data_IF_278494793730
#
_entry.id   IF_278494793730
#
_cell.length_a   1.000
_cell.length_b   1.000
_cell.length_c   1.000
_cell.angle_alpha   90.00
_cell.angle_beta   90.00
_cell.angle_gamma   90.00
#
_symmetry.space_group_name_H-M   'P 1'
#
loop_
_entity.id
_entity.type
_entity.pdbx_description
1 polymer ?
2 polymer ?
3 non-polymer ?
4 non-polymer ?
5 water ?
#
# COMPACT_ATOMS: atom_id res chain seq x y z
N UNK A 8 3.98 -26.43 -8.79
CA UNK A 8 4.44 -25.58 -7.66
C UNK A 8 5.79 -26.08 -7.16
N UNK A 9 6.79 -25.19 -7.14
CA UNK A 9 8.15 -25.59 -6.81
C UNK A 9 8.23 -25.89 -5.32
N UNK A 10 9.18 -26.72 -4.93
CA UNK A 10 9.33 -27.10 -3.54
C UNK A 10 9.81 -25.89 -2.72
N UNK A 11 9.59 -25.98 -1.41
CA UNK A 11 10.12 -25.01 -0.46
C UNK A 11 11.60 -24.79 -0.67
N UNK A 12 12.34 -25.90 -0.90
CA UNK A 12 13.78 -25.81 -1.06
C UNK A 12 14.11 -24.97 -2.28
N UNK A 13 13.41 -25.20 -3.37
CA UNK A 13 13.67 -24.49 -4.60
C UNK A 13 13.23 -23.03 -4.48
N UNK A 14 12.08 -22.78 -3.88
CA UNK A 14 11.69 -21.40 -3.62
C UNK A 14 12.73 -20.65 -2.77
N UNK A 15 13.17 -21.24 -1.65
CA UNK A 15 14.15 -20.58 -0.80
C UNK A 15 15.45 -20.24 -1.56
N UNK A 16 15.91 -21.19 -2.37
CA UNK A 16 17.15 -21.07 -3.17
C UNK A 16 17.03 -19.90 -4.16
N UNK A 17 15.86 -19.75 -4.77
CA UNK A 17 15.59 -18.63 -5.68
C UNK A 17 15.64 -17.29 -4.95
N UNK A 18 14.93 -17.23 -3.84
CA UNK A 18 14.95 -16.05 -2.99
C UNK A 18 16.35 -15.73 -2.47
N UNK A 19 17.11 -16.76 -2.09
CA UNK A 19 18.47 -16.55 -1.56
C UNK A 19 19.36 -15.80 -2.54
N UNK A 20 19.18 -16.00 -3.84
CA UNK A 20 19.98 -15.29 -4.87
C UNK A 20 19.71 -13.79 -4.92
N UNK A 21 18.53 -13.34 -4.47
CA UNK A 21 18.18 -11.91 -4.58
C UNK A 21 18.34 -11.11 -3.29
N UNK A 22 18.36 -11.78 -2.15
CA UNK A 22 18.55 -11.09 -0.88
C UNK A 22 20.07 -10.90 -0.63
N UNK A 23 20.38 -10.03 0.31
CA UNK A 23 21.76 -9.87 0.80
C UNK A 23 22.20 -11.11 1.57
N UNK A 24 23.43 -11.59 1.33
CA UNK A 24 23.94 -12.62 2.21
C UNK A 24 24.13 -12.19 3.69
N UNK A 25 24.12 -13.16 4.59
CA UNK A 25 24.49 -12.92 5.99
C UNK A 25 23.33 -12.97 6.96
N UNK A 26 23.66 -12.74 8.22
CA UNK A 26 22.68 -12.75 9.31
C UNK A 26 22.60 -11.32 9.86
N UNK A 27 21.44 -10.68 9.73
CA UNK A 27 21.23 -9.29 10.15
C UNK A 27 21.24 -9.07 11.66
N UNK A 28 21.25 -10.15 12.43
CA UNK A 28 21.41 -10.04 13.88
C UNK A 28 22.87 -9.72 14.23
N UNK A 29 23.75 -9.76 13.23
CA UNK A 29 25.12 -9.26 13.37
C UNK A 29 25.18 -7.72 13.41
N UNK A 30 24.14 -7.07 12.89
CA UNK A 30 24.09 -5.60 12.68
C UNK A 30 23.00 -4.88 13.52
N UNK A 31 21.93 -5.60 13.83
CA UNK A 31 20.72 -5.01 14.40
C UNK A 31 20.49 -5.58 15.76
N UNK A 32 20.01 -4.76 16.68
CA UNK A 32 19.65 -5.26 17.99
C UNK A 32 18.45 -4.50 18.54
N UNK A 33 18.06 -4.79 19.78
CA UNK A 33 16.95 -4.09 20.44
C UNK A 33 15.65 -4.17 19.66
N UNK A 34 15.26 -5.39 19.30
CA UNK A 34 14.06 -5.58 18.51
C UNK A 34 12.83 -5.34 19.36
N UNK A 35 11.87 -4.60 18.80
CA UNK A 35 10.61 -4.29 19.45
C UNK A 35 9.50 -4.57 18.42
N UNK A 36 8.56 -5.47 18.74
CA UNK A 36 7.43 -5.74 17.84
C UNK A 36 6.48 -4.55 17.76
N UNK A 37 6.15 -4.11 16.55
CA UNK A 37 5.20 -3.05 16.41
C UNK A 37 3.89 -3.46 15.74
N UNK A 38 3.84 -4.63 15.11
CA UNK A 38 2.63 -5.02 14.42
C UNK A 38 2.62 -6.39 13.80
N UNK A 39 1.38 -6.86 13.63
CA UNK A 39 1.06 -7.97 12.76
C UNK A 39 0.83 -7.39 11.35
N UNK A 40 1.59 -7.84 10.37
CA UNK A 40 1.46 -7.35 8.99
C UNK A 40 0.59 -8.21 8.06
N UNK A 41 0.84 -8.05 6.76
CA UNK A 41 0.05 -8.66 5.69
C UNK A 41 0.58 -10.04 5.30
N UNK A 42 1.87 -10.29 5.53
CA UNK A 42 2.42 -11.63 5.35
C UNK A 42 3.37 -12.02 6.53
N UNK A 43 3.25 -11.35 7.68
CA UNK A 43 4.22 -11.55 8.78
C UNK A 43 4.12 -10.55 9.92
N UNK A 44 5.23 -10.35 10.63
CA UNK A 44 5.29 -9.37 11.70
C UNK A 44 6.20 -8.22 11.30
N UNK A 45 6.04 -7.08 11.99
CA UNK A 45 6.91 -5.92 11.77
C UNK A 45 7.46 -5.48 13.13
N UNK A 46 8.76 -5.21 13.16
CA UNK A 46 9.46 -4.78 14.33
C UNK A 46 10.19 -3.47 13.99
N UNK A 47 10.63 -2.79 15.02
CA UNK A 47 11.69 -1.82 14.89
C UNK A 47 12.94 -2.41 15.55
N UNK A 48 14.10 -1.94 15.10
CA UNK A 48 15.40 -2.37 15.62
C UNK A 48 16.35 -1.20 15.51
N UNK A 49 17.43 -1.21 16.28
CA UNK A 49 18.44 -0.19 16.16
C UNK A 49 19.63 -0.78 15.41
N UNK A 50 20.23 0.01 14.55
CA UNK A 50 21.40 -0.43 13.81
C UNK A 50 22.57 -0.21 14.78
N UNK A 51 23.39 -1.23 14.97
CA UNK A 51 24.37 -1.21 16.07
C UNK A 51 25.23 0.04 16.04
N UNK A 52 25.78 0.33 14.86
CA UNK A 52 26.81 1.35 14.68
C UNK A 52 26.34 2.81 14.82
N UNK A 53 25.07 3.09 14.52
CA UNK A 53 24.54 4.45 14.50
C UNK A 53 23.54 4.74 15.61
N UNK A 54 22.90 3.69 16.12
CA UNK A 54 21.76 3.83 17.03
C UNK A 54 20.52 4.34 16.34
N UNK A 55 20.50 4.26 15.00
CA UNK A 55 19.35 4.71 14.21
C UNK A 55 18.32 3.58 14.13
N UNK A 56 17.04 3.94 14.24
CA UNK A 56 15.97 2.96 14.12
C UNK A 56 15.77 2.60 12.65
N UNK A 57 15.42 1.33 12.44
CA UNK A 57 14.94 0.82 11.16
C UNK A 57 13.71 0.00 11.44
N UNK A 58 12.91 -0.28 10.42
CA UNK A 58 11.78 -1.19 10.53
C UNK A 58 12.23 -2.50 9.89
N UNK A 59 11.80 -3.62 10.44
CA UNK A 59 12.17 -4.94 9.93
C UNK A 59 10.91 -5.77 9.83
N UNK A 60 10.60 -6.20 8.61
CA UNK A 60 9.47 -7.10 8.39
C UNK A 60 10.00 -8.52 8.29
N UNK A 61 9.37 -9.43 9.01
CA UNK A 61 9.75 -10.82 9.07
C UNK A 61 8.61 -11.69 8.57
N UNK A 62 8.89 -12.48 7.53
CA UNK A 62 7.90 -13.34 6.91
C UNK A 62 8.39 -14.79 6.83
N UNK A 63 7.58 -15.72 7.33
CA UNK A 63 7.92 -17.12 7.27
C UNK A 63 7.59 -17.71 5.91
N UNK A 64 8.63 -18.20 5.22
CA UNK A 64 8.48 -18.79 3.91
C UNK A 64 7.44 -19.91 3.83
N UNK A 65 7.30 -20.65 4.91
CA UNK A 65 6.46 -21.83 4.96
C UNK A 65 5.00 -21.52 5.27
N UNK A 66 4.71 -20.29 5.63
CA UNK A 66 3.32 -19.95 6.02
C UNK A 66 2.70 -18.93 5.08
N UNK A 67 3.10 -18.95 3.81
CA UNK A 67 2.57 -18.02 2.81
C UNK A 67 1.68 -18.73 1.81
N UNK A 68 0.46 -18.19 1.53
CA UNK A 68 -0.42 -18.76 0.51
C UNK A 68 0.17 -18.61 -0.89
N UNK A 69 0.88 -17.48 -1.11
CA UNK A 69 1.49 -17.19 -2.39
C UNK A 69 2.93 -16.75 -2.11
N UNK A 70 3.86 -17.70 -2.12
CA UNK A 70 5.24 -17.40 -1.75
C UNK A 70 5.87 -16.42 -2.71
N UNK A 71 5.50 -16.52 -3.98
CA UNK A 71 5.99 -15.62 -5.02
C UNK A 71 5.91 -14.17 -4.59
N UNK A 72 4.93 -13.85 -3.74
CA UNK A 72 4.78 -12.47 -3.29
C UNK A 72 6.00 -11.99 -2.51
N UNK A 73 6.68 -12.91 -1.83
CA UNK A 73 7.88 -12.53 -1.06
C UNK A 73 8.97 -12.07 -2.02
N UNK A 74 9.11 -12.85 -3.10
CA UNK A 74 10.06 -12.58 -4.15
C UNK A 74 9.73 -11.25 -4.84
N UNK A 75 8.45 -11.05 -5.17
CA UNK A 75 8.01 -9.77 -5.75
C UNK A 75 8.36 -8.57 -4.89
N UNK A 76 8.09 -8.64 -3.59
CA UNK A 76 8.32 -7.52 -2.71
C UNK A 76 9.81 -7.13 -2.73
N UNK A 77 10.67 -8.14 -2.62
CA UNK A 77 12.10 -7.87 -2.60
C UNK A 77 12.59 -7.28 -3.90
N UNK A 78 12.22 -7.91 -5.00
CA UNK A 78 12.69 -7.42 -6.30
C UNK A 78 12.15 -6.02 -6.64
N UNK A 79 10.87 -5.74 -6.37
CA UNK A 79 10.30 -4.43 -6.65
C UNK A 79 10.92 -3.38 -5.73
N UNK A 80 11.17 -3.73 -4.48
CA UNK A 80 11.83 -2.79 -3.58
C UNK A 80 13.27 -2.52 -4.04
N UNK A 81 13.96 -3.55 -4.53
CA UNK A 81 15.30 -3.37 -5.01
C UNK A 81 15.34 -2.52 -6.30
N UNK A 82 14.41 -2.75 -7.23
CA UNK A 82 14.59 -2.23 -8.58
C UNK A 82 13.77 -1.00 -8.97
N UNK A 83 12.73 -0.66 -8.20
CA UNK A 83 11.81 0.41 -8.62
C UNK A 83 11.68 1.47 -7.55
N UNK A 84 12.80 2.15 -7.25
CA UNK A 84 12.78 3.17 -6.22
C UNK A 84 12.17 4.50 -6.70
N UNK A 85 11.53 5.20 -5.77
CA UNK A 85 10.83 6.45 -6.00
C UNK A 85 10.84 7.30 -4.71
N UNK A 86 10.88 8.63 -4.85
CA UNK A 86 10.83 9.56 -3.70
C UNK A 86 9.60 9.40 -2.79
N UNK A 87 8.54 8.86 -3.34
CA UNK A 87 7.30 8.61 -2.61
C UNK A 87 7.02 7.12 -2.37
N UNK A 88 8.08 6.30 -2.36
CA UNK A 88 8.00 4.90 -2.02
C UNK A 88 9.01 4.60 -0.92
N UNK A 89 8.55 3.86 0.06
CA UNK A 89 9.38 3.49 1.20
C UNK A 89 10.65 2.78 0.70
N UNK A 90 11.77 3.10 1.32
CA UNK A 90 13.06 2.55 0.90
C UNK A 90 13.38 1.26 1.67
N UNK A 91 13.77 0.21 0.91
CA UNK A 91 14.32 -1.00 1.49
C UNK A 91 15.85 -0.85 1.53
N UNK A 92 16.43 -0.89 2.70
CA UNK A 92 17.90 -0.87 2.86
C UNK A 92 18.55 -2.23 2.46
N UNK A 93 18.02 -3.31 3.00
CA UNK A 93 18.59 -4.66 2.83
C UNK A 93 17.52 -5.72 3.06
N UNK A 94 17.80 -6.94 2.63
CA UNK A 94 16.94 -8.10 2.91
C UNK A 94 17.84 -9.30 3.16
N UNK A 95 17.35 -10.23 3.96
CA UNK A 95 18.10 -11.37 4.42
C UNK A 95 17.19 -12.57 4.54
N UNK A 96 17.82 -13.74 4.50
CA UNK A 96 17.15 -14.97 4.93
C UNK A 96 17.78 -15.35 6.26
N UNK A 97 16.94 -15.59 7.25
CA UNK A 97 17.37 -16.03 8.59
C UNK A 97 16.56 -17.31 8.79
N UNK A 98 17.17 -18.47 8.61
CA UNK A 98 16.46 -19.75 8.58
C UNK A 98 15.37 -19.77 7.51
N UNK A 99 14.14 -20.06 7.90
CA UNK A 99 13.04 -20.01 6.92
C UNK A 99 12.25 -18.74 6.97
N UNK A 100 12.87 -17.67 7.46
CA UNK A 100 12.29 -16.35 7.42
C UNK A 100 12.99 -15.41 6.47
N UNK A 101 12.19 -14.64 5.76
CA UNK A 101 12.67 -13.50 5.01
C UNK A 101 12.58 -12.28 5.93
N UNK A 102 13.69 -11.58 6.13
CA UNK A 102 13.71 -10.27 6.80
C UNK A 102 13.98 -9.15 5.80
N UNK A 103 13.08 -8.16 5.79
CA UNK A 103 13.25 -6.99 4.93
C UNK A 103 13.48 -5.77 5.85
N UNK A 104 14.64 -5.14 5.71
CA UNK A 104 15.02 -4.01 6.53
C UNK A 104 14.69 -2.72 5.75
N UNK A 105 13.82 -1.90 6.33
CA UNK A 105 13.17 -0.75 5.71
C UNK A 105 13.54 0.53 6.50
N UNK A 106 13.43 1.67 5.86
CA UNK A 106 13.53 2.89 6.62
C UNK A 106 12.37 2.98 7.61
N UNK A 107 12.63 3.61 8.76
CA UNK A 107 11.63 3.82 9.78
C UNK A 107 11.04 5.22 9.50
N UNK A 108 9.73 5.29 9.37
CA UNK A 108 9.07 6.56 9.04
C UNK A 108 8.32 7.07 10.28
N UNK A 109 8.78 8.19 10.79
CA UNK A 109 8.38 8.68 12.12
C UNK A 109 6.96 9.19 12.17
N UNK A 110 6.40 9.54 11.01
CA UNK A 110 5.01 9.99 10.92
C UNK A 110 3.93 8.94 11.08
N UNK A 111 4.29 7.67 11.00
CA UNK A 111 3.32 6.58 11.09
C UNK A 111 2.44 6.49 9.86
N UNK A 112 1.33 5.74 9.98
CA UNK A 112 0.44 5.44 8.84
C UNK A 112 -0.69 6.44 8.74
N UNK A 113 -1.16 6.62 7.51
CA UNK A 113 -2.30 7.50 7.26
C UNK A 113 -3.55 7.05 8.02
N UNK A 114 -3.72 5.73 8.23
CA UNK A 114 -4.87 5.24 9.03
C UNK A 114 -5.03 5.98 10.33
N UNK A 115 -3.92 6.25 11.00
CA UNK A 115 -3.98 6.85 12.32
C UNK A 115 -4.56 8.25 12.22
N UNK A 116 -4.29 8.95 11.13
CA UNK A 116 -4.87 10.27 10.92
C UNK A 116 -6.40 10.21 10.59
N UNK A 117 -6.75 9.42 9.59
CA UNK A 117 -8.16 9.36 9.12
C UNK A 117 -9.16 8.83 10.19
N UNK A 118 -8.68 8.02 11.14
CA UNK A 118 -9.50 7.52 12.26
C UNK A 118 -9.51 8.41 13.51
N UNK A 119 -8.65 9.44 13.58
CA UNK A 119 -8.57 10.31 14.76
C UNK A 119 -8.88 11.80 14.51
N UNK A 120 -8.80 12.24 13.26
CA UNK A 120 -9.05 13.62 12.95
C UNK A 120 -9.61 13.80 11.52
N UNK A 121 -9.92 15.03 11.12
CA UNK A 121 -10.51 15.31 9.82
C UNK A 121 -9.55 16.13 8.96
N UNK A 122 -9.18 15.59 7.80
CA UNK A 122 -8.28 16.27 6.89
C UNK A 122 -9.09 17.27 6.08
N UNK A 123 -8.43 18.34 5.68
CA UNK A 123 -9.00 19.33 4.79
C UNK A 123 -8.67 18.94 3.34
N UNK A 124 -9.19 19.67 2.34
CA UNK A 124 -9.00 19.21 0.94
C UNK A 124 -7.59 19.44 0.42
N UNK A 125 -6.90 20.45 0.96
CA UNK A 125 -5.51 20.68 0.59
C UNK A 125 -4.62 19.51 1.04
N UNK A 126 -4.92 18.98 2.23
CA UNK A 126 -4.21 17.84 2.77
C UNK A 126 -4.53 16.58 1.99
N UNK A 127 -5.82 16.40 1.70
CA UNK A 127 -6.25 15.27 0.87
C UNK A 127 -5.56 15.34 -0.51
N UNK A 128 -5.55 16.51 -1.14
CA UNK A 128 -4.88 16.63 -2.44
C UNK A 128 -3.37 16.36 -2.37
N UNK A 129 -2.69 16.81 -1.31
CA UNK A 129 -1.29 16.51 -1.12
C UNK A 129 -1.00 15.01 -1.08
N UNK A 130 -1.81 14.26 -0.31
CA UNK A 130 -1.66 12.79 -0.20
C UNK A 130 -1.93 12.17 -1.58
N UNK A 131 -3.03 12.53 -2.22
CA UNK A 131 -3.34 11.96 -3.55
C UNK A 131 -2.25 12.19 -4.58
N UNK A 132 -1.75 13.43 -4.62
CA UNK A 132 -0.72 13.81 -5.56
C UNK A 132 0.50 12.91 -5.38
N UNK A 133 0.93 12.75 -4.14
CA UNK A 133 2.11 11.96 -3.86
C UNK A 133 1.92 10.47 -4.24
N UNK A 134 0.79 9.92 -3.86
CA UNK A 134 0.46 8.52 -4.22
C UNK A 134 0.42 8.37 -5.72
N UNK A 135 -0.25 9.30 -6.41
CA UNK A 135 -0.34 9.26 -7.88
C UNK A 135 1.02 9.37 -8.60
N UNK A 136 1.92 10.19 -8.06
CA UNK A 136 3.26 10.30 -8.62
C UNK A 136 4.02 8.95 -8.57
N UNK A 137 3.96 8.28 -7.43
CA UNK A 137 4.49 6.93 -7.26
C UNK A 137 3.82 5.95 -8.19
N UNK A 138 2.48 5.91 -8.15
CA UNK A 138 1.76 4.98 -9.04
C UNK A 138 2.03 5.15 -10.54
N UNK A 139 2.10 6.41 -11.00
CA UNK A 139 2.40 6.65 -12.41
C UNK A 139 3.71 5.99 -12.83
N UNK A 140 4.73 6.07 -11.96
CA UNK A 140 6.03 5.51 -12.30
C UNK A 140 6.01 3.97 -12.22
N UNK A 141 5.36 3.47 -11.19
CA UNK A 141 5.24 2.04 -10.98
C UNK A 141 4.38 1.38 -12.07
N UNK A 142 3.22 1.95 -12.34
CA UNK A 142 2.34 1.45 -13.38
C UNK A 142 2.98 1.41 -14.77
N UNK A 143 3.77 2.43 -15.09
CA UNK A 143 4.52 2.52 -16.36
C UNK A 143 5.46 1.31 -16.56
N UNK A 144 5.95 0.74 -15.46
CA UNK A 144 6.80 -0.46 -15.46
C UNK A 144 6.03 -1.76 -15.23
N UNK A 145 4.70 -1.68 -15.22
CA UNK A 145 3.88 -2.87 -15.07
C UNK A 145 3.69 -3.29 -13.63
N UNK A 146 4.17 -2.51 -12.67
CA UNK A 146 4.03 -2.94 -11.27
C UNK A 146 2.65 -2.52 -10.76
N UNK A 147 1.94 -3.45 -10.13
CA UNK A 147 0.64 -3.24 -9.52
C UNK A 147 0.77 -3.45 -8.02
N UNK A 148 0.36 -2.47 -7.21
CA UNK A 148 0.55 -2.61 -5.78
C UNK A 148 -0.42 -3.62 -5.16
N UNK A 149 -1.69 -3.45 -5.50
CA UNK A 149 -2.76 -4.36 -5.18
C UNK A 149 -3.24 -4.29 -3.76
N UNK A 150 -2.73 -3.34 -2.95
CA UNK A 150 -3.20 -3.19 -1.58
C UNK A 150 -3.16 -1.74 -1.11
N UNK A 151 -3.67 -0.85 -1.97
CA UNK A 151 -3.76 0.56 -1.63
C UNK A 151 -4.90 0.76 -0.63
N UNK A 152 -4.58 1.46 0.44
CA UNK A 152 -5.48 1.78 1.56
C UNK A 152 -4.64 2.66 2.49
N UNK A 153 -5.26 3.36 3.44
CA UNK A 153 -4.50 4.30 4.28
C UNK A 153 -3.42 3.60 5.08
N UNK A 154 -3.64 2.32 5.40
CA UNK A 154 -2.63 1.57 6.19
C UNK A 154 -1.26 1.47 5.46
N UNK A 155 -1.28 1.51 4.11
CA UNK A 155 -0.10 1.33 3.26
C UNK A 155 0.57 2.66 2.97
N UNK A 156 0.05 3.76 3.53
CA UNK A 156 0.61 5.10 3.29
C UNK A 156 1.30 5.50 4.57
N UNK A 157 2.62 5.60 4.51
CA UNK A 157 3.42 6.05 5.66
C UNK A 157 3.91 7.49 5.47
N UNK A 158 4.21 8.17 6.58
CA UNK A 158 4.57 9.59 6.55
C UNK A 158 5.90 9.83 7.25
N UNK A 159 6.75 10.64 6.63
CA UNK A 159 8.01 11.06 7.25
C UNK A 159 7.70 12.09 8.34
N UNK A 160 8.73 12.40 9.13
CA UNK A 160 8.59 13.31 10.23
C UNK A 160 8.14 14.71 9.75
N UNK A 161 8.50 15.05 8.51
CA UNK A 161 8.15 16.36 7.93
C UNK A 161 6.99 16.30 6.97
N UNK A 162 6.23 15.23 7.02
CA UNK A 162 4.96 15.17 6.32
C UNK A 162 4.96 14.68 4.90
N UNK A 163 6.06 14.06 4.44
CA UNK A 163 6.08 13.44 3.11
C UNK A 163 5.48 12.05 3.05
N UNK A 164 4.71 11.78 2.00
CA UNK A 164 4.08 10.48 1.73
C UNK A 164 5.01 9.45 1.19
N UNK A 165 4.96 8.25 1.77
CA UNK A 165 5.68 7.10 1.24
C UNK A 165 4.76 5.88 1.10
N UNK A 166 4.46 5.49 -0.14
CA UNK A 166 3.71 4.28 -0.38
C UNK A 166 4.55 3.10 0.14
N UNK A 167 3.89 2.23 0.92
CA UNK A 167 4.58 1.13 1.60
C UNK A 167 3.84 -0.19 1.44
N UNK A 168 4.34 -1.25 2.06
CA UNK A 168 3.59 -2.51 2.10
C UNK A 168 3.31 -3.12 0.71
N UNK A 169 4.37 -3.41 0.01
CA UNK A 169 4.36 -4.08 -1.30
C UNK A 169 4.29 -5.62 -1.23
N UNK A 170 3.91 -6.15 -0.08
CA UNK A 170 3.76 -7.57 0.15
C UNK A 170 2.78 -8.31 -0.74
N UNK A 171 1.87 -7.57 -1.39
CA UNK A 171 0.90 -8.13 -2.29
C UNK A 171 1.08 -7.70 -3.73
N UNK A 172 2.24 -7.12 -4.09
CA UNK A 172 2.39 -6.55 -5.43
C UNK A 172 2.62 -7.63 -6.49
N UNK A 173 2.46 -7.20 -7.72
CA UNK A 173 2.66 -8.01 -8.92
C UNK A 173 3.29 -7.18 -10.03
N UNK A 174 3.80 -7.86 -11.04
CA UNK A 174 4.28 -7.14 -12.21
C UNK A 174 3.74 -7.81 -13.45
N UNK A 175 3.09 -7.04 -14.30
CA UNK A 175 2.66 -7.50 -15.63
C UNK A 175 3.67 -7.10 -16.71
N UNK A 176 3.59 -7.83 -17.83
CA UNK A 176 4.56 -7.70 -18.92
C UNK A 176 3.84 -7.80 -20.25
N UNK A 177 4.55 -7.55 -21.35
CA UNK A 177 3.98 -7.77 -22.68
C UNK A 177 3.52 -9.22 -22.77
N UNK A 178 4.30 -10.14 -22.22
CA UNK A 178 4.00 -11.58 -22.35
C UNK A 178 2.77 -11.97 -21.49
N UNK A 179 2.68 -11.43 -20.27
CA UNK A 179 1.61 -11.75 -19.34
C UNK A 179 1.04 -10.43 -18.83
N UNK A 180 0.20 -9.78 -19.63
CA UNK A 180 -0.22 -8.40 -19.36
C UNK A 180 -1.27 -8.22 -18.24
N UNK A 181 -1.88 -9.29 -17.78
CA UNK A 181 -2.92 -9.18 -16.73
C UNK A 181 -2.71 -10.25 -15.66
N UNK A 182 -3.23 -9.96 -14.45
CA UNK A 182 -3.30 -10.95 -13.37
C UNK A 182 -4.76 -11.34 -13.19
N UNK A 183 -4.98 -12.49 -12.56
CA UNK A 183 -6.35 -12.94 -12.27
C UNK A 183 -6.62 -13.16 -10.76
N UNK A 185 -7.24 -13.15 -6.82
CA UNK A 185 -8.12 -12.41 -5.92
C UNK A 185 -7.36 -12.13 -4.64
N UNK A 186 -6.81 -10.91 -4.57
CA UNK A 186 -5.92 -10.49 -3.49
C UNK A 186 -6.12 -9.03 -3.16
N UNK A 187 -6.05 -8.69 -1.88
CA UNK A 187 -6.12 -7.28 -1.45
C UNK A 187 -6.81 -7.23 -0.12
N UNK A 188 -7.54 -6.14 0.13
CA UNK A 188 -8.22 -6.00 1.38
C UNK A 188 -9.68 -5.73 1.00
N UNK A 189 -10.61 -6.63 1.39
CA UNK A 189 -11.98 -6.65 0.90
C UNK A 189 -12.64 -5.29 0.56
N UNK A 190 -12.69 -4.38 1.52
CA UNK A 190 -13.41 -3.12 1.32
C UNK A 190 -12.77 -2.19 0.27
N UNK A 191 -11.50 -2.38 -0.02
CA UNK A 191 -10.75 -1.58 -0.97
C UNK A 191 -10.63 -2.21 -2.35
N UNK A 192 -11.13 -3.44 -2.53
CA UNK A 192 -10.86 -4.14 -3.77
C UNK A 192 -11.64 -3.60 -4.94
N UNK A 193 -11.01 -3.62 -6.13
CA UNK A 193 -11.66 -3.19 -7.37
C UNK A 193 -12.71 -4.22 -7.81
N UNK A 194 -13.82 -3.75 -8.41
CA UNK A 194 -14.85 -4.73 -8.83
C UNK A 194 -14.36 -5.80 -9.82
N UNK A 195 -13.45 -5.45 -10.74
CA UNK A 195 -12.94 -6.46 -11.69
C UNK A 195 -12.11 -7.57 -11.01
N UNK A 196 -11.46 -7.18 -9.93
CA UNK A 196 -10.56 -8.06 -9.19
C UNK A 196 -11.42 -9.01 -8.35
N UNK A 197 -12.42 -8.48 -7.67
CA UNK A 197 -13.38 -9.29 -6.91
C UNK A 197 -14.11 -10.30 -7.85
N UNK A 198 -14.34 -9.85 -9.06
CA UNK A 198 -15.03 -10.67 -10.08
C UNK A 198 -14.14 -11.77 -10.65
N UNK A 199 -12.87 -11.82 -10.23
CA UNK A 199 -11.83 -12.73 -10.74
C UNK A 199 -11.67 -12.70 -12.28
N UNK A 200 -11.64 -11.48 -12.80
CA UNK A 200 -11.37 -11.20 -14.18
C UNK A 200 -9.91 -10.78 -14.36
N UNK A 201 -9.37 -10.96 -15.56
CA UNK A 201 -8.04 -10.42 -15.88
C UNK A 201 -7.98 -8.92 -15.61
N UNK A 202 -7.04 -8.51 -14.78
CA UNK A 202 -6.94 -7.10 -14.42
C UNK A 202 -5.49 -6.62 -14.51
N UNK A 203 -5.36 -5.30 -14.47
CA UNK A 203 -4.07 -4.64 -14.45
C UNK A 203 -3.95 -3.52 -13.43
N UNK A 204 -3.06 -2.55 -13.69
CA UNK A 204 -2.79 -1.42 -12.79
C UNK A 204 -4.04 -0.61 -12.39
N UNK A 205 -5.08 -0.68 -13.22
CA UNK A 205 -6.32 0.06 -12.91
C UNK A 205 -6.89 -0.27 -11.53
N UNK A 206 -6.63 -1.47 -11.02
CA UNK A 206 -7.18 -1.86 -9.71
C UNK A 206 -6.72 -0.89 -8.62
N UNK A 207 -5.48 -0.43 -8.76
CA UNK A 207 -4.91 0.50 -7.76
C UNK A 207 -5.67 1.87 -7.73
N UNK A 208 -6.16 2.30 -8.88
CA UNK A 208 -6.90 3.55 -8.97
C UNK A 208 -8.24 3.47 -8.23
N UNK A 209 -8.97 2.36 -8.40
CA UNK A 209 -10.17 2.13 -7.62
C UNK A 209 -9.83 2.16 -6.13
N UNK A 210 -8.84 1.35 -5.71
CA UNK A 210 -8.46 1.31 -4.33
C UNK A 210 -8.13 2.72 -3.76
N UNK A 211 -7.43 3.52 -4.55
CA UNK A 211 -7.13 4.91 -4.18
C UNK A 211 -8.46 5.71 -3.96
N UNK A 212 -9.45 5.50 -4.81
CA UNK A 212 -10.77 6.14 -4.60
C UNK A 212 -11.36 5.79 -3.26
N UNK A 213 -11.26 4.50 -2.89
CA UNK A 213 -11.78 4.08 -1.61
C UNK A 213 -10.96 4.78 -0.52
N UNK A 214 -9.66 4.96 -0.74
CA UNK A 214 -8.86 5.68 0.27
C UNK A 214 -9.27 7.18 0.37
N UNK A 215 -9.68 7.76 -0.74
CA UNK A 215 -10.27 9.10 -0.70
C UNK A 215 -11.51 9.13 0.18
N UNK A 216 -12.38 8.12 0.07
CA UNK A 216 -13.53 7.99 0.95
C UNK A 216 -13.10 7.88 2.41
N UNK A 217 -12.07 7.07 2.66
CA UNK A 217 -11.48 7.08 4.01
C UNK A 217 -11.10 8.49 4.49
N UNK A 218 -10.44 9.26 3.63
CA UNK A 218 -9.95 10.57 4.03
C UNK A 218 -11.07 11.59 4.28
N UNK A 219 -12.21 11.38 3.63
CA UNK A 219 -13.38 12.25 3.81
C UNK A 219 -14.25 11.74 4.98
N UNK A 220 -14.53 10.43 4.98
CA UNK A 220 -15.50 9.80 5.88
C UNK A 220 -14.93 9.07 7.11
N UNK A 221 -13.66 8.72 7.09
CA UNK A 221 -13.00 8.04 8.20
C UNK A 221 -12.91 6.53 8.06
N UNK A 222 -13.71 5.97 7.16
CA UNK A 222 -13.77 4.54 6.94
C UNK A 222 -14.17 4.28 5.50
N UNK A 223 -13.82 3.09 4.96
CA UNK A 223 -14.29 2.76 3.63
C UNK A 223 -15.78 2.38 3.65
N UNK A 224 -16.39 2.33 2.47
CA UNK A 224 -17.77 1.91 2.36
C UNK A 224 -18.00 0.49 2.91
N UNK A 225 -19.18 0.24 3.49
CA UNK A 225 -19.62 -1.11 3.86
C UNK A 225 -18.77 -1.78 4.98
N UNK A 226 -18.03 -0.96 5.72
CA UNK A 226 -17.02 -1.45 6.66
C UNK A 226 -17.62 -2.35 7.75
N UNK A 227 -18.89 -2.17 8.07
CA UNK A 227 -19.59 -3.02 9.05
C UNK A 227 -20.14 -4.34 8.56
N UNK A 228 -19.99 -4.64 7.27
CA UNK A 228 -20.49 -5.88 6.69
C UNK A 228 -19.41 -6.94 6.72
N UNK A 229 -19.79 -8.22 6.81
CA UNK A 229 -18.79 -9.28 6.62
C UNK A 229 -18.08 -9.06 5.28
N UNK A 230 -16.78 -9.40 5.21
CA UNK A 230 -16.01 -9.06 3.99
C UNK A 230 -16.59 -9.55 2.65
N UNK A 231 -17.02 -10.81 2.60
CA UNK A 231 -17.59 -11.36 1.37
C UNK A 231 -18.89 -10.64 0.94
N UNK A 232 -19.63 -10.09 1.90
CA UNK A 232 -20.85 -9.30 1.62
C UNK A 232 -20.51 -7.92 1.04
N UNK A 233 -19.50 -7.28 1.62
CA UNK A 233 -19.02 -6.01 1.13
C UNK A 233 -18.52 -6.16 -0.29
N UNK A 234 -17.78 -7.23 -0.55
CA UNK A 234 -17.21 -7.49 -1.86
C UNK A 234 -18.34 -7.68 -2.88
N UNK A 235 -19.41 -8.40 -2.50
CA UNK A 235 -20.60 -8.52 -3.38
C UNK A 235 -21.22 -7.15 -3.74
N UNK A 236 -21.34 -6.25 -2.77
CA UNK A 236 -21.88 -4.90 -3.04
C UNK A 236 -20.98 -4.03 -3.93
N UNK A 237 -19.68 -4.11 -3.71
CA UNK A 237 -18.76 -3.37 -4.61
C UNK A 237 -18.90 -3.93 -6.02
N UNK A 238 -19.00 -5.25 -6.11
CA UNK A 238 -19.07 -5.90 -7.43
C UNK A 238 -20.34 -5.56 -8.19
N UNK A 239 -21.45 -5.47 -7.47
CA UNK A 239 -22.78 -5.50 -8.09
C UNK A 239 -23.48 -4.16 -8.09
N UNK A 240 -23.04 -3.24 -7.24
CA UNK A 240 -23.78 -2.02 -7.07
C UNK A 240 -23.11 -0.81 -7.73
N UNK A 241 -23.87 0.28 -7.80
CA UNK A 241 -23.31 1.53 -8.25
C UNK A 241 -22.14 1.87 -7.35
N UNK A 242 -21.19 2.65 -7.86
CA UNK A 242 -20.05 3.01 -7.01
C UNK A 242 -20.48 3.68 -5.71
N UNK A 243 -19.72 3.43 -4.66
CA UNK A 243 -20.05 3.89 -3.33
C UNK A 243 -20.01 5.40 -3.28
N UNK A 244 -20.89 5.97 -2.47
CA UNK A 244 -21.04 7.40 -2.31
C UNK A 244 -20.37 7.85 -1.00
N UNK A 245 -19.90 9.10 -1.01
CA UNK A 245 -19.41 9.75 0.21
C UNK A 245 -20.60 9.93 1.15
N UNK A 246 -20.44 9.53 2.41
CA UNK A 246 -21.43 9.78 3.48
C UNK A 246 -21.41 11.25 3.83
N UNK A 247 -20.22 11.85 3.77
CA UNK A 247 -20.09 13.30 3.93
C UNK A 247 -19.99 14.05 2.61
N UNK A 248 -20.82 13.63 1.63
CA UNK A 248 -20.84 14.26 0.29
C UNK A 248 -21.11 15.75 0.42
N UNK A 249 -21.92 16.10 1.40
CA UNK A 249 -22.36 17.49 1.58
C UNK A 249 -21.20 18.43 1.97
N UNK A 250 -20.14 17.86 2.53
CA UNK A 250 -18.95 18.62 2.89
C UNK A 250 -17.95 18.92 1.76
N UNK A 251 -18.08 18.28 0.58
CA UNK A 251 -16.95 18.28 -0.38
C UNK A 251 -17.11 19.27 -1.55
N UNK A 252 -15.99 19.71 -2.12
CA UNK A 252 -15.99 20.65 -3.23
C UNK A 252 -16.35 19.96 -4.54
N UNK A 253 -16.82 20.73 -5.53
CA UNK A 253 -16.96 20.20 -6.90
C UNK A 253 -15.69 19.58 -7.45
N UNK A 254 -14.52 20.16 -7.15
CA UNK A 254 -13.26 19.61 -7.69
C UNK A 254 -13.00 18.23 -7.11
N UNK A 255 -13.20 18.08 -5.80
CA UNK A 255 -12.98 16.74 -5.17
C UNK A 255 -13.97 15.69 -5.71
N UNK A 256 -15.26 16.05 -5.80
CA UNK A 256 -16.28 15.11 -6.28
C UNK A 256 -15.95 14.73 -7.73
N UNK A 257 -15.54 15.70 -8.53
CA UNK A 257 -15.16 15.44 -9.93
C UNK A 257 -13.96 14.50 -10.03
N UNK A 258 -13.00 14.70 -9.16
CA UNK A 258 -11.83 13.87 -9.08
C UNK A 258 -12.22 12.43 -8.71
N UNK A 259 -12.98 12.27 -7.64
CA UNK A 259 -13.33 10.97 -7.12
C UNK A 259 -14.14 10.21 -8.17
N UNK A 260 -14.92 10.92 -8.95
CA UNK A 260 -15.75 10.32 -10.01
C UNK A 260 -14.92 9.67 -11.11
N UNK A 261 -13.66 10.09 -11.26
CA UNK A 261 -12.74 9.50 -12.24
C UNK A 261 -12.00 8.26 -11.71
N UNK A 262 -12.04 8.04 -10.39
CA UNK A 262 -11.38 6.90 -9.73
C UNK A 262 -12.37 5.74 -9.52
N UNK A 263 -13.54 6.06 -8.99
CA UNK A 263 -14.58 5.06 -8.67
C UNK A 263 -15.50 4.78 -9.84
N UNK A 264 -14.87 4.24 -10.89
CA UNK A 264 -15.51 3.91 -12.17
C UNK A 264 -15.48 2.40 -12.29
N UNK A 265 -16.64 1.77 -12.44
CA UNK A 265 -16.70 0.32 -12.37
C UNK A 265 -15.98 -0.38 -13.54
N UNK A 266 -16.19 0.09 -14.77
CA UNK A 266 -15.47 -0.43 -15.93
C UNK A 266 -14.01 0.05 -15.92
N UNK A 267 -13.05 -0.86 -15.71
CA UNK A 267 -11.67 -0.41 -15.65
C UNK A 267 -11.20 0.27 -16.93
N UNK A 268 -11.78 -0.07 -18.09
CA UNK A 268 -11.40 0.60 -19.31
C UNK A 268 -11.79 2.09 -19.36
N UNK A 269 -12.80 2.47 -18.58
CA UNK A 269 -13.24 3.88 -18.47
C UNK A 269 -12.64 4.66 -17.28
N UNK A 270 -11.98 3.94 -16.40
CA UNK A 270 -11.39 4.53 -15.21
C UNK A 270 -10.15 5.37 -15.58
N UNK A 271 -9.93 6.48 -14.88
CA UNK A 271 -8.74 7.28 -15.20
C UNK A 271 -7.47 6.51 -14.81
N UNK A 272 -6.41 6.81 -15.52
CA UNK A 272 -5.10 6.30 -15.17
C UNK A 272 -4.41 7.29 -14.22
N UNK A 273 -3.35 6.82 -13.58
CA UNK A 273 -2.57 7.66 -12.71
C UNK A 273 -2.02 8.87 -13.47
N UNK A 274 -1.55 8.63 -14.70
CA UNK A 274 -0.95 9.70 -15.51
C UNK A 274 -1.99 10.79 -15.84
N UNK A 275 -3.22 10.38 -16.16
CA UNK A 275 -4.30 11.31 -16.38
C UNK A 275 -4.67 12.09 -15.12
N UNK A 276 -4.76 11.38 -14.01
CA UNK A 276 -5.13 12.00 -12.77
C UNK A 276 -4.10 13.05 -12.27
N UNK A 277 -2.83 12.93 -12.66
CA UNK A 277 -1.82 13.89 -12.21
C UNK A 277 -2.08 15.31 -12.74
N UNK A 278 -2.88 15.37 -13.78
CA UNK A 278 -3.29 16.64 -14.40
C UNK A 278 -4.70 17.13 -13.96
N UNK A 279 -5.36 16.41 -13.06
CA UNK A 279 -6.71 16.81 -12.60
C UNK A 279 -6.57 18.04 -11.71
N UNK A 280 -7.39 19.09 -11.92
CA UNK A 280 -7.18 20.33 -11.19
C UNK A 280 -7.48 20.24 -9.67
N UNK A 281 -8.16 19.19 -9.21
CA UNK A 281 -8.22 18.95 -7.75
C UNK A 281 -6.84 18.96 -7.15
N UNK A 282 -5.85 18.40 -7.85
CA UNK A 282 -4.53 18.31 -7.24
C UNK A 282 -3.79 19.66 -7.15
N UNK A 283 -4.29 20.70 -7.84
CA UNK A 283 -3.74 22.06 -7.70
C UNK A 283 -3.94 22.61 -6.31
N UNK A 284 -4.84 21.99 -5.56
CA UNK A 284 -5.08 22.35 -4.15
C UNK A 284 -3.99 21.86 -3.18
N UNK A 285 -3.12 20.93 -3.62
CA UNK A 285 -2.22 20.28 -2.69
C UNK A 285 -1.39 21.26 -1.88
N UNK A 286 -1.45 21.14 -0.56
CA UNK A 286 -0.52 21.86 0.31
C UNK A 286 0.87 21.19 0.30
N UNK A 287 1.86 21.87 0.90
CA UNK A 287 3.19 21.30 1.04
C UNK A 287 3.21 20.27 2.17
N UNK A 288 4.35 19.60 2.39
CA UNK A 288 4.53 18.68 3.53
C UNK A 288 4.24 19.32 4.89
N UNK A 289 4.57 20.59 5.05
CA UNK A 289 4.26 21.30 6.32
C UNK A 289 2.75 21.23 6.66
N UNK A 290 1.90 21.06 5.64
CA UNK A 290 0.45 21.04 5.88
C UNK A 290 -0.03 19.75 6.51
N UNK A 291 0.69 18.65 6.29
CA UNK A 291 0.35 17.31 6.86
C UNK A 291 0.82 17.13 8.31
N UNK A 292 1.96 17.73 8.64
CA UNK A 292 2.60 17.60 9.94
C UNK A 292 1.63 17.77 11.09
N UNK A 293 0.77 18.82 11.09
CA UNK A 293 -0.07 18.99 12.28
C UNK A 293 -1.12 17.91 12.52
N UNK A 294 -1.42 17.11 11.50
CA UNK A 294 -2.35 15.97 11.63
C UNK A 294 -1.76 14.79 12.39
N UNK A 295 -0.43 14.69 12.45
CA UNK A 295 0.24 13.48 12.91
C UNK A 295 0.07 13.34 14.43
N UNK A 296 -0.02 12.12 14.93
CA UNK A 296 -0.27 11.89 16.36
C UNK A 296 0.63 12.69 17.27
N UNK A 297 1.91 12.74 16.94
CA UNK A 297 2.90 13.47 17.78
C UNK A 297 2.70 14.97 17.87
N UNK A 298 1.83 15.52 17.01
CA UNK A 298 1.55 16.94 16.99
C UNK A 298 0.11 17.26 17.37
N UNK A 299 -0.74 16.24 17.44
CA UNK A 299 -2.17 16.42 17.68
C UNK A 299 -2.45 16.83 19.13
N UNK A 300 -3.53 17.58 19.28
CA UNK A 300 -4.06 18.00 20.60
C UNK A 300 -5.24 17.07 20.90
N UNK A 301 -6.03 17.42 21.91
CA UNK A 301 -7.26 16.65 22.21
C UNK A 301 -6.95 15.54 23.20
N UNK B 1 -17.28 -6.39 9.01
CA UNK B 1 -16.50 -6.91 10.16
C UNK B 1 -15.37 -5.99 10.55
N UNK B 2 -15.19 -4.88 9.84
CA UNK B 2 -14.17 -3.86 10.19
C UNK B 2 -12.74 -4.38 10.26
N UNK B 3 -12.44 -5.45 9.56
CA UNK B 3 -11.10 -5.95 9.56
C UNK B 3 -10.34 -5.33 8.39
N UNK B 4 -9.08 -5.01 8.65
CA UNK B 4 -8.27 -4.28 7.70
C UNK B 4 -7.18 -5.16 7.14
N UNK B 5 -7.18 -6.44 7.47
CA UNK B 5 -6.17 -7.35 6.96
C UNK B 5 -6.25 -7.65 5.46
N UNK B 6 -5.09 -7.62 4.83
CA UNK B 6 -4.88 -8.02 3.48
C UNK B 6 -5.01 -9.54 3.40
N UNK B 7 -5.59 -10.06 2.32
CA UNK B 7 -5.81 -11.49 2.17
C UNK B 7 -5.66 -12.00 0.74
N UNK B 8 -5.08 -13.21 0.61
CA UNK B 8 -4.97 -13.89 -0.66
C UNK B 8 -6.09 -14.95 -0.68
N UNK B 9 -7.07 -14.76 -1.57
CA UNK B 9 -8.28 -15.60 -1.64
C UNK B 9 -8.19 -16.72 -2.71
N UNK B 10 -7.40 -16.49 -3.75
CA UNK B 10 -7.39 -17.41 -4.91
C UNK B 10 -6.47 -16.91 -6.00
N UNK B 11 -5.88 -17.84 -6.73
CA UNK B 11 -5.02 -17.53 -7.87
C UNK B 11 -5.83 -17.51 -9.15
#
# INVERSE_FOLDING_TARGET
SPQREPQRVSHEQFRAALQLVVDPGDPRSYLDNFIKIGEGSTGIVCIATVRSSGKLVAVKKMDLRKQQRRELLFNEVVIMRDYQHENVVEMYNSYLVGDELWVVMEFLEGGALTDIVTHTRMNEEQIAAVCLAVLQALSVLHAQGVIHRDIKSDSILLTHDGRVKLSDFGFCAQVSKEVPRRKXLVGTPYWMAPELISRLPYGPEVDIWSLGIMVIEMVDGEPPYFNEPPLKAMKMIRDNLPPRLKNLHKVSPSLKGFLDRLLVRDPAQRATAAELLKHPFLAKAGPPASIVPLMRQNRTR
RRRRRSWYFDG
#
